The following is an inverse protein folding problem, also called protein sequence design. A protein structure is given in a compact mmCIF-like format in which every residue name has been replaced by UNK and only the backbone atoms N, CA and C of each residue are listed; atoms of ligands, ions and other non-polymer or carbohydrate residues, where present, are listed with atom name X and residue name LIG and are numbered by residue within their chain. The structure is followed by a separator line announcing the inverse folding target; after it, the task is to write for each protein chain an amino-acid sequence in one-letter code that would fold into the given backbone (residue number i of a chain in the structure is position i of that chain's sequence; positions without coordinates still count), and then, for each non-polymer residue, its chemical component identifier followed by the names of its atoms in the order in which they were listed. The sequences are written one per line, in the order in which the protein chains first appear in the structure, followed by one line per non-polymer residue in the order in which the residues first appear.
data_IF_517418332200
#
_entry.id   IF_517418332200
#
_cell.length_a   1.000
_cell.length_b   1.000
_cell.length_c   1.000
_cell.angle_alpha   90.00
_cell.angle_beta   90.00
_cell.angle_gamma   90.00
#
_symmetry.space_group_name_H-M   'P 1'
#
loop_
_entity.id
_entity.type
_entity.pdbx_description
1 polymer ?
#
# COMPACT_ATOMS: atom_id res chain seq x y z
N UNK A 1 24.36 -0.37 -30.52
CA UNK A 1 25.10 -1.27 -29.12
C UNK A 1 26.41 -1.11 -29.45
N UNK A 2 27.11 0.09 -27.98
CA UNK A 2 28.53 0.62 -28.38
C UNK A 2 29.51 0.03 -28.32
N UNK A 3 28.95 -1.65 -27.18
CA UNK A 3 30.33 -2.45 -26.85
C UNK A 3 29.77 -4.25 -27.58
N UNK A 4 30.55 -4.54 -28.60
CA UNK A 4 30.83 -5.69 -28.96
C UNK A 4 31.73 -6.10 -29.80
N UNK A 5 31.75 -7.77 -30.53
CA UNK A 5 33.09 -7.90 -30.97
C UNK A 5 34.13 -7.21 -32.23
N UNK A 6 33.32 -5.71 -32.58
CA UNK A 6 33.71 -4.51 -33.29
C UNK A 6 34.33 -3.21 -32.48
N UNK A 7 34.78 -3.26 -31.48
CA UNK A 7 34.92 -2.69 -30.33
C UNK A 7 35.76 -1.27 -31.34
N UNK A 8 37.04 -1.68 -32.20
CA UNK A 8 37.91 -0.19 -32.52
C UNK A 8 36.77 0.21 -33.66
N UNK A 9 35.98 -0.54 -34.63
CA UNK A 9 35.57 0.54 -35.53
C UNK A 9 34.07 0.67 -34.73
N UNK A 10 33.95 0.86 -33.65
CA UNK A 10 32.71 2.05 -32.98
C UNK A 10 33.65 2.96 -32.63
N UNK A 11 34.83 2.81 -31.72
CA UNK A 11 35.66 3.71 -31.25
C UNK A 11 36.07 4.80 -32.97
N UNK A 12 36.76 4.41 -33.69
CA UNK A 12 36.54 5.21 -34.68
C UNK A 12 35.35 6.24 -35.16
N UNK A 13 34.48 5.21 -35.22
CA UNK A 13 32.95 6.32 -35.57
C UNK A 13 32.89 7.14 -34.28
N UNK A 14 33.52 6.85 -33.68
CA UNK A 14 33.23 8.28 -32.13
C UNK A 14 34.20 9.14 -32.35
N UNK A 15 35.55 8.98 -33.00
CA UNK A 15 36.31 9.60 -32.56
C UNK A 15 37.43 9.55 -31.85
N UNK A 16 37.43 8.70 -31.70
CA UNK A 16 37.98 7.96 -30.13
C UNK A 16 39.04 7.06 -30.69
N UNK A 17 40.30 7.28 -30.17
CA UNK A 17 41.02 5.93 -29.78
C UNK A 17 40.96 4.87 -28.50
N UNK A 18 41.34 4.11 -28.33
CA UNK A 18 41.16 2.93 -27.91
C UNK A 18 41.85 3.60 -26.51
N UNK A 19 42.91 4.03 -26.29
CA UNK A 19 43.64 4.72 -25.62
C UNK A 19 43.17 5.45 -24.54
N UNK A 20 42.49 6.38 -25.43
CA UNK A 20 41.75 7.52 -24.69
C UNK A 20 40.16 6.75 -24.64
N UNK A 21 39.48 6.17 -24.91
CA UNK A 21 38.47 5.22 -24.44
C UNK A 21 38.75 4.93 -22.82
N UNK A 22 40.28 3.81 -23.04
CA UNK A 22 40.27 3.32 -21.98
C UNK A 22 40.59 4.12 -20.70
N UNK A 23 41.64 5.23 -20.93
CA UNK A 23 42.19 6.58 -20.00
C UNK A 23 40.86 6.84 -19.50
N UNK A 24 39.57 7.50 -20.26
CA UNK A 24 38.03 7.85 -19.58
C UNK A 24 37.94 6.92 -18.88
N UNK A 25 37.78 5.65 -18.79
CA UNK A 25 37.23 4.53 -18.06
C UNK A 25 38.04 4.58 -17.04
N UNK A 26 39.33 4.41 -17.25
CA UNK A 26 40.10 4.72 -15.81
C UNK A 26 39.63 5.49 -14.88
N UNK A 27 39.70 6.87 -15.68
CA UNK A 27 39.45 8.21 -14.95
C UNK A 27 37.79 8.12 -14.26
N UNK A 28 36.81 7.47 -14.96
CA UNK A 28 35.54 7.50 -14.05
C UNK A 28 35.52 6.88 -12.98
N UNK A 29 36.51 5.43 -13.02
CA UNK A 29 36.44 4.55 -11.87
C UNK A 29 37.37 5.20 -10.93
N UNK A 30 38.08 5.99 -10.91
CA UNK A 30 39.01 6.71 -10.22
C UNK A 30 38.29 7.59 -9.48
N UNK A 31 37.62 8.60 -10.10
CA UNK A 31 36.15 9.26 -9.42
C UNK A 31 35.41 8.44 -8.82
N UNK A 32 34.69 7.55 -9.29
CA UNK A 32 33.51 6.94 -8.72
C UNK A 32 33.83 6.50 -7.23
N UNK A 33 35.11 5.50 -7.16
CA UNK A 33 36.18 5.51 -6.04
C UNK A 33 36.37 6.36 -5.14
N UNK A 34 37.05 7.23 -5.46
CA UNK A 34 37.01 8.85 -4.99
C UNK A 34 35.44 9.19 -4.10
N UNK A 35 34.61 9.21 -5.08
CA UNK A 35 33.37 9.29 -3.69
C UNK A 35 32.31 8.78 -3.46
N UNK A 36 33.17 7.40 -3.78
CA UNK A 36 32.77 6.09 -2.73
C UNK A 36 33.77 6.75 -1.01
N UNK A 37 34.96 6.78 -1.34
CA UNK A 37 35.57 6.91 -0.09
C UNK A 37 35.31 8.28 0.66
N UNK A 38 35.12 9.30 -0.36
CA UNK A 38 34.80 10.83 0.44
C UNK A 38 33.24 10.88 1.28
N UNK A 39 31.89 10.19 0.26
CA UNK A 39 30.51 10.45 0.85
C UNK A 39 29.85 9.41 1.00
N UNK A 40 30.19 8.46 -0.06
CA UNK A 40 29.18 7.67 0.45
C UNK A 40 29.61 6.25 1.62
N UNK A 41 30.60 5.90 1.60
CA UNK A 41 30.57 5.29 3.13
C UNK A 41 31.23 6.62 4.58
N UNK A 42 30.78 7.54 4.62
CA UNK A 42 29.99 8.68 5.28
C UNK A 42 28.92 8.52 5.23
N UNK A 43 27.77 8.70 4.65
CA UNK A 43 26.65 8.50 4.11
C UNK A 43 26.37 7.33 5.01
N UNK A 44 26.57 5.97 4.37
CA UNK A 44 26.31 5.03 5.13
C UNK A 44 26.80 4.28 6.40
N UNK A 45 27.71 5.14 6.90
CA UNK A 45 28.13 5.37 8.39
C UNK A 45 27.16 5.41 9.35
N UNK A 46 26.51 6.81 8.66
CA UNK A 46 25.57 7.83 9.69
C UNK A 46 24.26 7.08 9.79
N UNK A 47 23.81 5.86 8.67
CA UNK A 47 22.65 5.56 9.45
C UNK A 47 22.79 4.29 10.13
N UNK A 48 22.64 5.10 10.87
CA UNK A 48 22.35 3.98 12.38
C UNK A 48 21.13 3.39 12.31
N UNK A 49 21.27 2.48 13.32
CA UNK A 49 19.59 1.64 13.60
C UNK A 49 19.06 2.22 14.63
N UNK A 50 19.59 2.65 15.82
CA UNK A 50 18.87 3.89 15.97
C UNK A 50 18.33 5.04 14.75
N UNK A 51 18.53 5.73 14.33
CA UNK A 51 18.10 6.65 13.28
C UNK A 51 16.87 6.16 12.43
N UNK A 52 17.26 4.00 12.32
CA UNK A 52 16.34 3.66 11.21
C UNK A 52 14.91 4.07 11.84
N UNK A 53 14.88 3.48 13.19
CA UNK A 53 13.63 3.00 14.86
C UNK A 53 13.45 4.48 14.76
N UNK A 54 13.96 5.75 14.96
CA UNK A 54 13.42 7.11 15.40
C UNK A 54 12.78 7.37 13.81
N UNK A 55 13.05 7.60 12.93
CA UNK A 55 12.30 7.38 11.32
C UNK A 55 10.90 6.66 11.11
N UNK A 56 11.19 5.55 11.96
CA UNK A 56 10.09 4.85 11.47
C UNK A 56 9.12 5.08 12.42
N UNK A 57 9.21 5.75 14.13
CA UNK A 57 8.62 5.81 14.95
C UNK A 57 7.91 7.17 14.32
N UNK A 58 8.55 8.17 13.96
CA UNK A 58 7.78 8.91 13.13
C UNK A 58 6.76 8.80 12.39
N UNK A 59 7.23 7.85 11.51
CA UNK A 59 6.39 7.53 10.00
C UNK A 59 5.28 6.51 10.61
N UNK A 60 4.95 5.72 11.38
CA UNK A 60 4.35 5.04 11.88
C UNK A 60 3.29 5.63 13.24
N UNK A 61 3.43 7.33 13.63
CA UNK A 61 2.66 8.22 13.57
C UNK A 61 1.61 8.57 12.41
N UNK A 62 2.44 9.23 11.71
CA UNK A 62 2.15 9.82 10.33
C UNK A 62 1.32 8.95 9.26
N UNK A 63 1.66 7.64 9.34
CA UNK A 63 0.87 6.15 8.22
C UNK A 63 0.22 5.12 9.02
N UNK A 64 -0.93 5.40 9.67
CA UNK A 64 -1.33 4.56 10.12
C UNK A 64 -2.64 4.06 9.43
N UNK A 65 -3.34 3.34 8.83
CA UNK A 65 -3.72 2.39 8.13
C UNK A 65 -5.17 2.01 8.97
N UNK A 66 -6.01 2.05 8.68
CA UNK A 66 -7.70 1.89 9.20
C UNK A 66 -7.68 0.50 9.46
N UNK A 67 -8.67 0.10 10.24
CA UNK A 67 -9.21 -1.07 9.92
C UNK A 67 -9.65 -1.69 8.66
N UNK A 68 -9.74 -3.17 8.48
CA UNK A 68 -10.40 -3.79 6.90
C UNK A 68 -11.27 -4.64 7.82
N UNK A 69 -12.60 -4.56 7.49
CA UNK A 69 -13.22 -5.97 8.00
C UNK A 69 -13.99 -6.95 6.17
N UNK A 70 -13.41 -8.02 6.38
CA UNK A 70 -14.68 -8.92 5.21
C UNK A 70 -15.65 -9.15 6.37
N UNK A 71 -16.89 -9.46 5.73
CA UNK A 71 -18.36 -9.75 6.15
C UNK A 71 -19.00 -10.18 5.11
N UNK A 72 -19.93 -10.92 5.24
CA UNK A 72 -21.01 -11.00 4.49
C UNK A 72 -22.79 -10.23 4.80
N UNK A 73 -23.82 -9.99 4.39
CA UNK A 73 -24.87 -9.50 4.96
C UNK A 73 -25.77 -10.20 4.41
N UNK A 74 -26.63 -10.76 5.09
CA UNK A 74 -27.82 -11.58 5.22
C UNK A 74 -29.10 -10.96 5.28
N UNK A 75 -29.62 -10.41 4.48
CA UNK A 75 -31.44 -10.01 4.36
C UNK A 75 -32.14 -10.35 4.43
N UNK A 76 -33.33 -9.99 5.10
CA UNK A 76 -34.37 -10.80 5.10
C UNK A 76 -35.29 -9.62 4.52
N UNK A 77 -36.69 -9.86 4.08
CA UNK A 77 -37.42 -8.58 3.86
C UNK A 77 -38.58 -9.32 3.74
N UNK A 78 -40.02 -9.09 4.51
CA UNK A 78 -41.43 -9.35 3.80
C UNK A 78 -42.12 -7.98 4.02
N UNK A 79 -43.39 -8.18 3.54
CA UNK A 79 -44.42 -6.90 3.79
C UNK A 79 -44.58 -7.03 5.61
N UNK A 80 -44.94 -7.96 5.78
CA UNK A 80 -45.07 -7.68 7.14
C UNK A 80 -43.57 -8.08 8.13
N UNK A 81 -43.35 -7.00 9.07
CA UNK A 81 -42.48 -6.93 9.69
C UNK A 81 -42.08 -8.11 10.91
N UNK A 82 -43.34 -8.37 11.42
CA UNK A 82 -43.34 -9.08 12.33
C UNK A 82 -42.65 -10.51 12.20
N UNK A 83 -43.16 -11.19 11.04
CA UNK A 83 -42.87 -12.09 10.18
C UNK A 83 -40.99 -12.04 9.94
N UNK A 84 -40.60 -11.03 9.24
CA UNK A 84 -39.19 -10.48 8.77
C UNK A 84 -38.33 -10.80 9.95
N UNK A 85 -39.02 -10.29 11.57
CA UNK A 85 -38.10 -10.41 12.56
C UNK A 85 -38.19 -11.77 13.11
N UNK A 86 -39.46 -12.62 13.04
CA UNK A 86 -39.33 -14.55 13.45
C UNK A 86 -38.48 -14.90 12.76
N UNK A 87 -38.76 -14.71 11.30
CA UNK A 87 -38.00 -15.33 10.55
C UNK A 87 -36.16 -15.35 10.84
N UNK A 88 -36.34 -13.88 11.04
CA UNK A 88 -34.50 -13.61 11.16
C UNK A 88 -33.94 -13.89 12.13
N UNK A 89 -34.45 -14.35 13.32
CA UNK A 89 -34.28 -14.87 14.86
C UNK A 89 -34.00 -16.32 14.41
N UNK A 90 -35.25 -16.91 13.40
CA UNK A 90 -34.92 -18.42 13.27
C UNK A 90 -33.66 -18.67 12.43
N UNK A 91 -33.53 -17.62 11.56
CA UNK A 91 -32.41 -17.80 10.84
C UNK A 91 -30.90 -17.70 11.43
N UNK A 92 -31.15 -16.73 12.49
CA UNK A 92 -29.62 -16.52 13.42
C UNK A 92 -29.86 -18.00 14.38
N UNK A 93 -30.52 -17.81 14.63
CA UNK A 93 -30.29 -19.50 15.70
C UNK A 93 -29.84 -20.78 14.84
N UNK A 94 -30.08 -20.70 13.53
CA UNK A 94 -29.58 -21.88 12.24
C UNK A 94 -28.26 -21.62 12.34
N UNK A 95 -28.02 -20.76 12.31
CA UNK A 95 -26.44 -19.81 11.93
C UNK A 95 -25.63 -20.30 13.17
N UNK A 96 -26.07 -19.57 14.09
CA UNK A 96 -25.63 -19.35 15.58
C UNK A 96 -25.07 -20.65 16.56
N UNK A 97 -26.18 -21.16 16.43
CA UNK A 97 -26.68 -22.36 17.44
C UNK A 97 -26.11 -23.61 16.34
N UNK A 98 -27.55 -23.80 15.07
CA UNK A 98 -26.91 -25.35 14.63
C UNK A 98 -25.71 -25.14 13.92
N UNK A 99 -25.11 -24.21 13.58
CA UNK A 99 -23.72 -24.24 12.92
C UNK A 99 -24.16 -24.56 11.44
N UNK A 100 -25.37 -24.36 10.72
CA UNK A 100 -25.63 -24.30 9.66
C UNK A 100 -24.92 -23.34 8.36
N UNK A 101 -24.13 -24.09 7.09
CA UNK A 101 -23.17 -23.59 5.97
C UNK A 101 -24.45 -21.98 5.59
N UNK A 102 -24.40 -21.06 5.56
CA UNK A 102 -25.34 -19.89 4.96
C UNK A 102 -25.56 -20.45 3.52
N UNK A 103 -24.88 -21.04 2.81
CA UNK A 103 -25.54 -21.53 1.55
C UNK A 103 -26.76 -22.26 1.44
N UNK A 104 -26.74 -22.95 2.68
CA UNK A 104 -27.76 -23.98 3.13
C UNK A 104 -29.05 -23.36 3.73
N UNK A 105 -28.98 -22.03 4.39
CA UNK A 105 -29.76 -21.18 4.74
C UNK A 105 -31.26 -21.14 4.30
N UNK A 106 -31.40 -21.17 2.65
CA UNK A 106 -32.57 -20.73 1.98
C UNK A 106 -33.22 -22.03 1.86
N UNK A 107 -33.02 -23.42 1.79
CA UNK A 107 -33.22 -24.23 2.09
C UNK A 107 -33.94 -24.70 3.36
N UNK A 108 -33.06 -24.55 4.31
CA UNK A 108 -33.74 -25.15 5.20
C UNK A 108 -34.90 -23.89 5.95
N UNK A 109 -34.50 -22.87 5.97
CA UNK A 109 -35.49 -21.94 5.82
C UNK A 109 -37.26 -22.23 5.46
N UNK A 110 -36.86 -22.38 3.57
CA UNK A 110 -37.98 -23.32 2.87
C UNK A 110 -38.65 -24.58 3.32
N UNK A 111 -37.94 -25.42 4.05
CA UNK A 111 -38.81 -26.26 4.88
C UNK A 111 -39.34 -26.27 5.86
N UNK A 112 -38.93 -25.10 6.53
CA UNK A 112 -40.11 -24.73 8.03
C UNK A 112 -41.21 -24.03 7.08
N UNK A 113 -41.33 -23.38 5.44
CA UNK A 113 -42.40 -22.50 5.35
C UNK A 113 -43.16 -23.39 3.80
N UNK A 114 -44.53 -23.77 4.27
CA UNK A 114 -45.18 -24.66 3.41
C UNK A 114 -45.61 -23.57 2.68
N UNK A 115 -46.08 -22.36 2.57
CA UNK A 115 -46.69 -21.39 1.81
C UNK A 115 -45.37 -20.28 1.24
N UNK A 116 -44.91 -20.66 -0.31
CA UNK A 116 -44.95 -19.80 -1.20
C UNK A 116 -45.09 -18.34 -1.68
N UNK A 117 -46.18 -18.02 -1.27
CA UNK A 117 -46.88 -16.55 -1.35
C UNK A 117 -46.47 -15.60 -0.67
N UNK A 118 -46.11 -16.49 0.63
CA UNK A 118 -46.23 -15.23 1.84
C UNK A 118 -44.71 -15.66 2.44
N UNK A 119 -44.27 -16.21 1.28
CA UNK A 119 -42.49 -16.30 1.81
C UNK A 119 -41.72 -14.88 1.98
N UNK A 120 -40.84 -15.10 3.56
CA UNK A 120 -39.92 -13.42 3.13
C UNK A 120 -38.67 -14.07 2.03
N UNK A 121 -38.36 -13.14 1.63
CA UNK A 121 -37.57 -12.95 0.72
C UNK A 121 -35.99 -12.75 1.45
N UNK A 122 -34.94 -13.86 1.25
CA UNK A 122 -33.80 -13.86 1.83
C UNK A 122 -32.62 -13.53 0.78
N UNK A 123 -31.97 -12.62 0.58
CA UNK A 123 -30.82 -12.50 0.18
C UNK A 123 -29.61 -12.64 0.90
N UNK A 124 -28.48 -13.43 0.28
CA UNK A 124 -27.19 -13.56 0.89
C UNK A 124 -26.07 -12.70 -0.17
N UNK A 125 -25.47 -11.81 0.61
CA UNK A 125 -24.71 -10.32 -0.22
C UNK A 125 -23.45 -11.87 -0.70
N UNK A 126 -22.50 -11.44 -1.53
CA UNK A 126 -21.23 -10.96 -1.28
C UNK A 126 -20.37 -10.99 -0.79
N UNK A 127 -19.01 -11.02 -0.50
CA UNK A 127 -18.18 -10.94 0.27
C UNK A 127 -17.79 -9.34 0.36
N UNK A 128 -18.00 -8.75 1.35
CA UNK A 128 -17.51 -7.26 1.24
C UNK A 128 -16.09 -6.72 1.68
N UNK A 129 -15.12 -6.68 1.53
CA UNK A 129 -14.28 -6.06 1.52
C UNK A 129 -14.29 -4.43 2.35
N UNK A 130 -14.79 -3.53 3.29
CA UNK A 130 -14.68 -2.13 3.25
C UNK A 130 -13.46 -2.20 4.18
N UNK A 131 -12.86 -0.73 4.37
CA UNK A 131 -12.11 -0.11 5.31
C UNK A 131 -13.56 0.62 6.15
N UNK A 132 -12.31 0.91 7.54
CA UNK A 132 -13.30 1.75 8.44
C UNK A 132 -14.13 3.09 8.47
N UNK A 133 -13.51 3.76 7.17
CA UNK A 133 -13.93 4.96 6.34
C UNK A 133 -15.13 4.93 5.39
N UNK A 134 -15.43 3.72 4.92
CA UNK A 134 -16.56 3.19 3.97
C UNK A 134 -17.37 2.56 4.69
N UNK A 135 -17.21 2.55 6.16
CA UNK A 135 -18.50 1.58 6.57
C UNK A 135 -19.47 2.83 7.01
N UNK A 136 -20.75 2.58 7.03
CA UNK A 136 -22.02 3.63 7.86
C UNK A 136 -21.63 2.83 9.26
N UNK A 137 -21.90 4.10 10.06
CA UNK A 137 -21.99 3.91 11.47
C UNK A 137 -22.88 2.64 12.07
N UNK A 138 -23.86 2.80 11.73
CA UNK A 138 -24.48 1.70 12.12
C UNK A 138 -24.50 0.25 11.54
N UNK A 139 -23.48 -0.12 10.72
CA UNK A 139 -22.57 -1.22 10.08
C UNK A 139 -21.33 -1.11 11.20
N UNK A 140 -20.99 -0.74 11.74
CA UNK A 140 -19.37 -0.48 11.75
C UNK A 140 -19.80 -0.95 13.63
N UNK A 141 -20.66 -0.06 13.82
CA UNK A 141 -21.36 -0.48 15.64
C UNK A 141 -21.68 -2.36 15.95
N UNK A 142 -22.34 -2.69 14.75
CA UNK A 142 -22.44 -3.83 14.70
C UNK A 142 -21.26 -5.07 14.46
N UNK A 143 -20.51 -4.62 13.74
CA UNK A 143 -19.07 -5.29 13.32
C UNK A 143 -18.14 -5.20 14.24
N UNK A 144 -18.06 -4.41 15.14
CA UNK A 144 -16.80 -4.14 16.36
C UNK A 144 -16.86 -4.76 17.34
N UNK A 145 -18.49 -5.39 17.39
CA UNK A 145 -18.94 -6.43 18.31
C UNK A 145 -18.72 -7.52 18.38
N UNK A 146 -18.44 -7.97 16.80
CA UNK A 146 -18.36 -9.13 16.60
C UNK A 146 -16.85 -9.60 16.39
N UNK A 147 -16.83 -10.99 16.96
CA UNK A 147 -15.94 -12.07 17.10
C UNK A 147 -15.85 -12.30 15.33
N UNK A 148 -14.11 -12.93 14.87
CA UNK A 148 -14.06 -13.28 13.89
C UNK A 148 -14.88 -14.79 13.75
N UNK A 149 -15.20 -15.57 12.62
CA UNK A 149 -16.45 -16.18 12.21
C UNK A 149 -17.59 -16.23 12.63
N UNK A 150 -18.34 -15.11 13.22
CA UNK A 150 -19.18 -14.66 13.77
C UNK A 150 -20.60 -14.32 13.53
N UNK A 151 -21.60 -14.69 13.53
CA UNK A 151 -22.76 -14.04 13.06
C UNK A 151 -23.59 -12.94 14.34
N UNK A 152 -23.87 -11.47 13.59
CA UNK A 152 -24.86 -10.85 14.78
C UNK A 152 -25.86 -10.98 15.05
N UNK A 153 -26.96 -10.41 15.63
CA UNK A 153 -28.14 -10.54 15.95
C UNK A 153 -28.95 -9.65 14.65
N UNK A 154 -29.86 -10.24 14.44
CA UNK A 154 -30.67 -9.64 14.03
C UNK A 154 -31.06 -8.02 13.86
N UNK A 155 -31.27 -7.28 12.89
CA UNK A 155 -30.73 -5.61 13.36
C UNK A 155 -32.05 -5.28 11.98
N UNK A 156 -33.06 -4.66 12.12
CA UNK A 156 -34.05 -3.80 12.02
C UNK A 156 -33.31 -2.56 11.23
N UNK A 157 -33.45 -2.32 9.56
CA UNK A 157 -33.32 -1.80 8.73
C UNK A 157 -34.47 -0.98 8.12
N UNK A 158 -34.79 0.08 8.10
CA UNK A 158 -35.27 1.18 7.27
C UNK A 158 -34.91 1.15 5.90
N UNK A 159 -35.29 0.84 4.99
CA UNK A 159 -35.34 1.51 3.66
C UNK A 159 -35.33 3.34 3.65
N UNK A 160 -34.90 4.01 3.47
CA UNK A 160 -35.33 5.10 2.85
C UNK A 160 -35.83 5.29 1.83
N UNK A 161 -35.99 4.33 0.56
CA UNK A 161 -36.60 4.95 -0.70
C UNK A 161 -38.24 4.10 -0.35
N UNK A 162 -38.26 3.05 -0.11
CA UNK A 162 -39.60 2.19 -0.05
C UNK A 162 -40.03 2.17 1.62
N UNK A 163 -39.62 2.38 2.76
CA UNK A 163 -40.17 2.89 3.76
C UNK A 163 -39.99 1.15 4.38
N UNK A 164 -39.93 0.31 3.67
CA UNK A 164 -40.16 -1.34 4.04
C UNK A 164 -39.06 -1.63 5.20
N UNK A 165 -39.12 -2.71 5.89
CA UNK A 165 -38.33 -2.78 6.95
C UNK A 165 -37.79 -4.01 6.58
N UNK A 166 -35.98 -4.25 6.83
CA UNK A 166 -35.10 -5.25 6.46
C UNK A 166 -34.82 -5.85 7.62
N UNK A 167 -34.63 -6.63 7.91
CA UNK A 167 -33.78 -7.65 9.12
C UNK A 167 -32.40 -7.85 8.55
N UNK A 168 -31.57 -7.54 9.24
CA UNK A 168 -30.13 -7.69 8.53
C UNK A 168 -29.38 -8.86 10.09
N UNK A 169 -28.23 -9.77 9.50
CA UNK A 169 -28.08 -10.37 10.27
C UNK A 169 -26.15 -10.38 9.52
N UNK A 170 -25.36 -9.57 10.05
CA UNK A 170 -23.85 -9.82 9.50
C UNK A 170 -23.01 -11.30 9.86
N UNK A 171 -22.49 -11.57 9.12
CA UNK A 171 -21.32 -12.28 9.31
C UNK A 171 -20.11 -11.93 9.40
N UNK A 172 -19.61 -11.86 10.18
CA UNK A 172 -17.76 -11.42 10.38
C UNK A 172 -16.92 -12.75 10.39
N UNK A 173 -16.26 -12.79 8.46
CA UNK A 173 -15.04 -13.70 8.52
C UNK A 173 -14.01 -13.61 9.27
N UNK A 174 -13.74 -11.82 9.02
CA UNK A 174 -12.46 -11.61 9.69
C UNK A 174 -12.23 -10.11 9.51
N UNK A 175 -11.58 -9.96 10.93
CA UNK A 175 -11.79 -7.83 11.53
C UNK A 175 -9.86 -7.88 11.42
N UNK A 176 -9.53 -7.34 10.11
CA UNK A 176 -8.02 -6.93 9.57
C UNK A 176 -7.79 -6.29 10.53
N UNK A 177 -6.67 -5.95 11.86
CA UNK A 177 -6.68 -4.84 12.67
C UNK A 177 -5.61 -3.61 11.80
N UNK A 178 -5.93 -2.56 11.17
CA UNK A 178 -5.15 -1.37 11.20
C UNK A 178 -3.98 -1.40 11.86
N UNK A 179 -3.13 0.03 11.38
CA UNK A 179 -2.19 0.58 12.86
C UNK A 179 -0.99 0.46 11.52
N UNK A 180 -0.10 1.27 11.86
CA UNK A 180 1.13 1.36 11.14
C UNK A 180 1.96 -0.37 10.73
N UNK A 181 2.66 -0.20 9.67
CA UNK A 181 2.94 -1.67 9.02
C UNK A 181 4.14 -1.61 9.98
N UNK A 182 4.40 -2.90 10.83
CA UNK A 182 5.54 -3.29 11.13
C UNK A 182 6.93 -3.02 10.93
N UNK A 183 7.55 -2.40 12.21
CA UNK A 183 9.31 -2.38 11.86
C UNK A 183 9.98 -3.14 10.63
N UNK A 184 9.44 -4.75 10.92
CA UNK A 184 10.65 -5.62 10.12
C UNK A 184 10.12 -5.57 8.82
N UNK A 185 9.34 -5.13 8.46
CA UNK A 185 8.72 -5.11 6.88
C UNK A 185 9.03 -3.69 6.28
N UNK A 186 9.25 -3.00 6.76
CA UNK A 186 9.74 -1.69 6.32
C UNK A 186 11.34 -0.94 7.10
N UNK A 187 12.55 -2.09 7.27
CA UNK A 187 13.26 -1.72 8.05
C UNK A 187 14.13 -1.08 6.66
N UNK A 188 14.20 -2.53 5.79
CA UNK A 188 15.24 -2.15 4.70
C UNK A 188 14.84 -0.85 3.68
N UNK A 189 13.78 -0.66 3.15
CA UNK A 189 13.21 0.25 2.65
C UNK A 189 13.30 1.48 3.28
N UNK A 190 13.13 1.67 4.63
CA UNK A 190 13.48 2.79 5.31
C UNK A 190 15.30 3.26 5.29
N UNK A 191 15.66 2.23 5.81
CA UNK A 191 17.04 2.35 5.25
C UNK A 191 18.04 3.03 4.16
N UNK A 192 17.14 2.53 3.19
CA UNK A 192 17.87 2.77 1.43
C UNK A 192 17.28 4.23 1.41
N UNK A 193 15.94 4.82 1.68
CA UNK A 193 15.65 6.21 1.55
C UNK A 193 16.62 7.24 2.93
N UNK A 194 16.87 6.67 3.95
CA UNK A 194 18.07 7.35 4.56
C UNK A 194 19.24 7.48 4.17
N UNK A 195 19.83 6.05 3.79
CA UNK A 195 21.37 6.39 2.83
C UNK A 195 20.99 7.22 1.59
N UNK A 196 19.90 7.42 0.76
CA UNK A 196 19.56 8.23 -0.07
C UNK A 196 19.69 9.40 0.07
N UNK A 197 19.02 9.73 1.24
CA UNK A 197 19.17 10.87 1.90
C UNK A 197 20.70 11.57 2.19
N UNK A 198 21.32 10.55 3.19
CA UNK A 198 22.86 11.27 3.50
C UNK A 198 23.75 11.57 2.38
N UNK A 199 23.61 10.28 1.27
CA UNK A 199 24.36 10.33 0.54
C UNK A 199 23.87 11.87 -0.47
N UNK A 200 22.95 11.99 -0.94
CA UNK A 200 22.37 13.43 -1.29
C UNK A 200 23.40 15.19 -0.48
N UNK A 201 22.96 14.86 0.96
CA UNK A 201 23.55 15.81 1.65
C UNK A 201 24.83 15.77 1.70
N UNK A 202 25.92 14.70 1.78
CA UNK A 202 27.03 14.76 1.84
C UNK A 202 27.96 14.97 0.49
N UNK A 203 27.12 14.75 -1.02
CA UNK A 203 27.86 15.08 -1.99
C UNK A 203 27.66 16.19 -2.02
N UNK A 204 26.20 17.52 -1.69
CA UNK A 204 26.58 18.37 -1.95
C UNK A 204 27.26 19.39 -1.07
N UNK A 205 27.60 18.81 -0.03
CA UNK A 205 28.77 19.26 0.92
C UNK A 205 30.11 19.20 0.54
N UNK A 206 30.67 17.94 -0.10
CA UNK A 206 31.62 17.62 -0.69
C UNK A 206 32.44 18.31 -2.11
N UNK A 207 30.59 18.52 -2.33
CA UNK A 207 30.94 19.44 -4.36
C UNK A 207 31.02 20.98 -4.23
N UNK A 208 30.48 21.18 -2.87
CA UNK A 208 30.50 22.20 -2.41
C UNK A 208 31.72 22.96 -1.67
N UNK A 209 32.29 22.08 -0.85
CA UNK A 209 34.34 21.62 -0.74
C UNK A 209 35.02 22.57 -1.50
N UNK A 210 35.03 21.06 -2.86
CA UNK A 210 35.79 21.42 -3.93
C UNK A 210 36.00 22.14 -4.60
N UNK A 211 34.13 22.99 -4.78
CA UNK A 211 34.45 24.39 -5.93
C UNK A 211 35.17 25.57 -5.10
N UNK A 212 34.94 25.64 -3.64
CA UNK A 212 35.73 26.43 -2.62
C UNK A 212 37.32 26.14 -2.74
N UNK A 213 37.93 24.83 -2.45
CA UNK A 213 39.16 24.54 -2.51
C UNK A 213 39.93 25.14 -3.71
N UNK A 214 38.86 24.62 -5.10
CA UNK A 214 40.01 24.84 -6.74
C UNK A 214 39.26 26.44 -6.66
N UNK A 215 38.61 27.34 -6.32
CA UNK A 215 38.37 28.66 -6.20
C UNK A 215 37.14 28.59 -7.92
N UNK A 216 36.84 27.48 -8.01
CA UNK A 216 35.68 27.50 -8.93
C UNK A 216 33.67 28.30 -8.83
N UNK A 217 33.97 29.42 -10.06
CA UNK A 217 32.93 30.58 -9.32
C UNK A 217 31.93 29.83 -10.58
N UNK A 218 30.40 29.50 -9.65
CA UNK A 218 29.02 28.84 -9.75
C UNK A 218 28.84 29.76 -11.17
N UNK A 219 29.40 30.80 -11.20
CA UNK A 219 28.95 31.75 -12.40
C UNK A 219 29.21 31.20 -13.55
N UNK A 220 30.71 30.81 -14.01
CA UNK A 220 31.14 30.65 -14.81
C UNK A 220 30.95 28.73 -15.40
N UNK A 221 30.71 28.17 -14.09
CA UNK A 221 30.07 27.25 -14.26
C UNK A 221 28.76 27.03 -15.45
N UNK A 222 28.28 27.87 -15.39
CA UNK A 222 26.12 28.26 -15.56
C UNK A 222 27.11 28.74 -16.81
N UNK A 223 28.01 29.52 -17.11
CA UNK A 223 28.37 30.26 -18.70
C UNK A 223 28.50 29.02 -19.15
N UNK A 224 29.71 28.40 -19.33
CA UNK A 224 29.94 26.87 -19.68
C UNK A 224 29.03 25.86 -19.75
N UNK A 225 28.49 25.44 -19.04
CA UNK A 225 27.24 24.77 -19.21
C UNK A 225 25.54 25.45 -19.97
N UNK A 226 26.19 26.74 -20.44
CA UNK A 226 24.85 27.51 -20.64
C UNK A 226 23.75 26.49 -21.81
N UNK A 227 22.80 26.48 -22.10
CA UNK A 227 21.40 25.15 -22.61
C UNK A 227 21.86 25.69 -23.80
N UNK A 228 22.34 26.49 -24.65
CA UNK A 228 22.48 26.71 -26.10
C UNK A 228 23.58 26.75 -26.62
N UNK A 229 25.05 25.67 -25.33
CA UNK A 229 26.01 24.84 -26.20
C UNK A 229 25.57 23.80 -26.84
N UNK A 230 25.91 23.68 -28.21
CA UNK A 230 25.34 22.68 -29.29
C UNK A 230 25.76 21.50 -28.46
N UNK A 231 24.80 20.18 -28.77
CA UNK A 231 25.42 19.03 -28.47
C UNK A 231 26.82 19.23 -29.21
N UNK A 232 27.70 17.74 -28.30
CA UNK A 232 28.98 17.95 -29.39
C UNK A 232 28.79 16.86 -30.26
N UNK A 233 29.20 17.30 -31.62
CA UNK A 233 28.79 16.84 -32.53
C UNK A 233 30.18 16.34 -33.38
N UNK A 234 30.68 15.24 -32.97
CA UNK A 234 31.79 14.76 -33.57
C UNK A 234 31.55 14.54 -35.37
N UNK A 235 32.84 15.28 -35.70
CA UNK A 235 32.91 15.64 -37.52
C UNK A 235 34.01 13.82 -37.63
#
# INVERSE_FOLDING_TARGET
VLFGPNINSNFDNTGLTFDEASKMVLEDLTIRRMMYFRVQSKAINSVTPLVIRNYYETYAKENIRDNEWVYNVISIRHREPKLAEEVAKQAYNLLSVDKIPHTELACKLAEVWTSPRRAPTLTISEEFHNKEKELSDAFKSTLITLSSNSYSQPTAQKSRADNSTAYRIFYLKEMIPGGSMPFNELENKIKDILIEKAISKESDAYMTKLRQHYDVQETQLKEVLASDAPPFILK
#
